data_IF_602897345428
#
_entry.id   IF_602897345428
#
_cell.length_a   1.000
_cell.length_b   1.000
_cell.length_c   1.000
_cell.angle_alpha   90.00
_cell.angle_beta   90.00
_cell.angle_gamma   90.00
#
_symmetry.space_group_name_H-M   'P 1'
#
loop_
_entity.id
_entity.type
_entity.pdbx_description
1 polymer ?
#
# COMPACT_ATOMS: atom_id res chain seq x y z
N UNK A 1 6.77 -18.04 13.74
CA UNK A 1 6.75 -17.71 12.37
C UNK A 1 5.27 -17.53 12.28
N UNK A 2 4.71 -16.21 11.75
CA UNK A 2 2.91 -16.21 11.17
C UNK A 2 3.58 -16.86 10.08
N UNK A 3 2.92 -17.53 8.83
CA UNK A 3 3.10 -17.67 7.58
C UNK A 3 2.29 -15.93 7.28
N UNK A 4 3.17 -15.47 6.01
CA UNK A 4 2.50 -14.50 5.51
C UNK A 4 1.50 -14.88 4.46
N UNK A 5 0.81 -14.47 4.56
CA UNK A 5 -0.54 -14.76 3.37
C UNK A 5 -0.15 -14.86 2.01
N UNK A 6 -0.60 -15.39 0.77
CA UNK A 6 -0.13 -15.69 0.18
C UNK A 6 -1.58 -15.35 -1.12
N UNK A 7 -1.65 -15.05 -2.33
CA UNK A 7 -2.96 -15.83 -3.00
C UNK A 7 -3.57 -16.79 -3.03
N UNK A 8 -2.57 -17.31 -2.99
CA UNK A 8 -2.79 -19.53 -2.89
C UNK A 8 -3.46 -19.52 -1.32
N UNK A 9 -3.31 -18.75 -0.64
CA UNK A 9 -4.18 -19.28 1.13
C UNK A 9 -5.38 -18.16 1.11
N UNK A 10 -5.71 -17.86 0.21
CA UNK A 10 -7.34 -17.12 -0.46
C UNK A 10 -8.04 -18.01 -0.41
N UNK A 11 -9.39 -17.80 0.60
CA UNK A 11 -10.36 -19.39 0.19
C UNK A 11 -11.34 -18.94 -1.14
N UNK A 12 -10.39 -18.43 -2.12
CA UNK A 12 -11.37 -18.28 -3.49
C UNK A 12 -12.70 -19.35 -3.49
N UNK A 13 -12.38 -20.25 -3.54
CA UNK A 13 -13.89 -21.30 -3.70
C UNK A 13 -14.95 -20.71 -2.77
N UNK A 14 -14.74 -19.70 -1.67
CA UNK A 14 -16.19 -19.37 -1.53
C UNK A 14 -17.04 -17.91 -1.89
N UNK A 15 -15.78 -17.72 -2.61
CA UNK A 15 -16.47 -16.66 -3.71
C UNK A 15 -18.34 -16.92 -4.50
N UNK A 16 -19.13 -16.11 -3.96
CA UNK A 16 -20.46 -15.92 -4.30
C UNK A 16 -20.90 -14.84 -5.19
N UNK A 17 -20.75 -14.76 -6.11
CA UNK A 17 -21.22 -13.47 -7.33
C UNK A 17 -22.38 -13.02 -6.91
N UNK A 18 -23.21 -13.45 -5.80
CA UNK A 18 -25.09 -12.79 -5.44
C UNK A 18 -24.73 -12.17 -4.58
N UNK A 19 -23.47 -12.14 -3.71
CA UNK A 19 -23.42 -11.39 -2.51
C UNK A 19 -22.52 -9.75 -2.71
N UNK A 20 -22.33 -9.66 -4.21
CA UNK A 20 -21.24 -8.81 -4.70
C UNK A 20 -22.13 -7.69 -4.70
N UNK A 21 -21.61 -6.49 -3.78
CA UNK A 21 -22.39 -5.25 -3.99
C UNK A 21 -21.52 -4.36 -5.42
N UNK A 22 -22.39 -3.76 -6.00
CA UNK A 22 -21.52 -3.44 -7.57
C UNK A 22 -21.15 -1.80 -6.94
N UNK A 23 -21.23 -1.27 -5.70
CA UNK A 23 -20.76 0.13 -5.49
C UNK A 23 -19.10 -0.23 -5.16
N UNK A 24 -19.52 -1.58 -4.31
CA UNK A 24 -18.03 -1.85 -3.55
C UNK A 24 -17.34 -2.10 -4.60
N UNK A 25 -17.48 -3.05 -5.71
CA UNK A 25 -16.90 -3.70 -6.88
C UNK A 25 -16.48 -2.14 -7.51
N UNK A 26 -17.06 -1.47 -7.94
CA UNK A 26 -16.32 -0.02 -8.19
C UNK A 26 -15.35 0.15 -7.59
N UNK A 27 -15.66 0.20 -6.46
CA UNK A 27 -14.43 0.77 -5.20
C UNK A 27 -12.99 0.03 -5.04
N UNK A 28 -13.49 -1.35 -5.05
CA UNK A 28 -12.26 -2.45 -5.31
C UNK A 28 -11.30 -2.74 -6.75
N UNK A 29 -11.89 -2.22 -7.66
CA UNK A 29 -11.57 -2.00 -9.26
C UNK A 29 -10.60 -1.19 -9.05
N UNK A 30 -10.71 0.18 -8.73
CA UNK A 30 -10.08 0.97 -8.70
C UNK A 30 -8.98 1.07 -7.55
N UNK A 31 -9.08 0.25 -6.47
CA UNK A 31 -8.38 0.30 -5.46
C UNK A 31 -7.23 -1.11 -5.90
N UNK A 32 -7.50 -1.90 -6.62
CA UNK A 32 -6.62 -3.14 -7.32
C UNK A 32 -5.84 -2.51 -7.98
N UNK A 33 -5.87 -1.18 -9.04
CA UNK A 33 -5.21 -0.68 -9.74
C UNK A 33 -4.05 0.44 -9.10
N UNK A 34 -4.43 0.46 -7.61
CA UNK A 34 -3.65 1.59 -6.96
C UNK A 34 -2.42 1.03 -6.47
N UNK A 35 -2.96 -0.26 -5.37
CA UNK A 35 -2.09 -0.98 -5.09
C UNK A 35 -1.00 -1.47 -5.65
N UNK A 36 -1.32 -2.40 -7.12
CA UNK A 36 -0.31 -2.66 -8.03
C UNK A 36 0.40 -1.42 -8.99
N UNK A 37 0.06 0.02 -8.51
CA UNK A 37 1.11 0.76 -8.55
C UNK A 37 2.39 1.20 -7.82
N UNK A 38 3.12 0.10 -6.73
CA UNK A 38 3.75 0.52 -5.94
C UNK A 38 5.34 0.74 -6.62
N UNK A 39 5.11 -0.23 -7.73
CA UNK A 39 6.07 -0.31 -8.35
C UNK A 39 7.08 1.26 -8.53
N UNK A 40 6.76 2.03 -9.59
CA UNK A 40 7.25 3.70 -9.73
C UNK A 40 7.91 4.23 -8.74
N UNK A 41 6.69 4.03 -7.30
CA UNK A 41 6.69 4.74 -5.68
C UNK A 41 8.04 3.86 -5.10
N UNK A 42 8.52 2.90 -5.34
CA UNK A 42 9.52 2.12 -4.28
C UNK A 42 10.75 2.33 -5.07
N UNK A 43 10.75 2.45 -6.60
CA UNK A 43 12.03 3.10 -7.07
C UNK A 43 12.45 4.48 -7.20
N UNK A 44 11.15 5.56 -6.97
CA UNK A 44 11.13 6.79 -6.51
C UNK A 44 11.98 7.17 -5.26
N UNK A 45 11.54 6.35 -3.90
CA UNK A 45 11.87 5.28 -2.77
C UNK A 45 13.84 5.65 -2.16
N UNK A 46 13.65 4.49 -3.09
CA UNK A 46 14.83 4.22 -3.42
C UNK A 46 16.18 5.16 -3.82
N UNK A 47 15.88 5.67 -5.13
CA UNK A 47 16.50 6.66 -5.08
C UNK A 47 16.74 8.11 -3.97
N UNK A 48 15.96 8.46 -3.30
CA UNK A 48 15.70 9.19 -2.22
C UNK A 48 16.33 9.08 -1.06
N UNK A 49 16.59 7.77 -1.05
CA UNK A 49 16.82 6.69 0.07
C UNK A 49 17.96 6.07 -0.43
N UNK A 50 18.72 6.73 -1.28
CA UNK A 50 20.10 5.86 -2.57
C UNK A 50 21.61 5.35 -1.38
N UNK A 51 21.59 5.92 0.11
CA UNK A 51 22.51 6.23 1.06
C UNK A 51 22.55 5.32 2.38
N UNK A 52 20.95 4.92 2.60
CA UNK A 52 20.17 3.87 3.46
C UNK A 52 19.70 2.96 2.82
N UNK A 53 20.64 1.16 2.81
CA UNK A 53 20.72 0.31 2.09
C UNK A 53 19.56 -0.48 3.33
N UNK A 54 19.12 -0.21 4.23
CA UNK A 54 18.41 -0.82 5.38
C UNK A 54 16.99 -0.75 4.71
N UNK A 55 17.10 0.62 4.71
CA UNK A 55 15.43 1.14 3.88
C UNK A 55 14.91 1.05 2.71
N UNK A 56 16.19 0.92 1.39
CA UNK A 56 15.88 0.52 -0.06
C UNK A 56 15.18 -0.92 0.32
N UNK A 57 15.93 -1.96 0.95
CA UNK A 57 15.48 -3.46 1.19
C UNK A 57 14.30 -3.34 1.66
N UNK A 58 14.03 -2.33 3.15
CA UNK A 58 12.68 -2.34 3.15
C UNK A 58 11.38 -1.36 2.32
N UNK A 59 11.62 -0.37 1.62
CA UNK A 59 11.18 -0.57 0.15
C UNK A 59 10.90 -1.29 -0.42
N UNK A 60 11.85 -2.27 -1.51
CA UNK A 60 11.42 -3.62 -1.99
C UNK A 60 10.42 -4.63 -1.22
N UNK A 61 11.25 -4.64 -0.74
CA UNK A 61 9.97 -5.60 0.18
C UNK A 61 8.33 -5.13 0.52
N UNK A 62 8.16 -3.93 0.83
CA UNK A 62 7.49 -3.67 0.78
C UNK A 62 6.34 -3.33 -0.45
N UNK A 63 6.80 -3.19 -2.05
CA UNK A 63 6.95 -2.97 -3.22
C UNK A 63 6.03 -4.56 -3.46
N UNK A 64 6.90 -5.56 -2.91
CA UNK A 64 6.39 -6.98 -3.46
C UNK A 64 4.75 -7.10 -2.75
N UNK A 65 4.58 -6.63 -0.87
CA UNK A 65 3.78 -6.66 -0.51
C UNK A 65 2.17 -6.29 -1.29
N UNK A 66 2.90 -4.91 -1.49
CA UNK A 66 1.70 -3.89 -2.54
C UNK A 66 1.16 -4.43 -3.60
N UNK A 67 2.26 -5.31 -4.13
CA UNK A 67 1.83 -5.46 -5.66
C UNK A 67 0.93 -7.30 -5.48
N UNK A 68 1.22 -7.43 -4.47
CA UNK A 68 0.16 -8.82 -4.08
C UNK A 68 -1.31 -8.58 -3.39
N UNK A 69 -1.45 -6.99 -2.84
CA UNK A 69 -2.47 -6.50 -2.40
C UNK A 69 -3.35 -6.13 -4.29
N UNK A 70 -2.99 -5.55 -4.69
CA UNK A 70 -3.17 -5.18 -6.40
C UNK A 70 -3.70 -6.30 -7.11
N UNK A 71 -2.85 -7.48 -6.87
CA UNK A 71 -2.89 -8.66 -7.54
C UNK A 71 -4.41 -9.52 -6.54
N UNK A 72 -4.54 -9.65 -5.73
CA UNK A 72 -5.58 -10.04 -4.89
C UNK A 72 -7.28 -9.53 -4.92
N UNK A 73 -6.74 -8.25 -4.89
CA UNK A 73 -8.16 -7.22 -5.14
C UNK A 73 -8.39 -7.19 -6.54
N UNK A 74 -7.55 -7.20 -7.74
CA UNK A 74 -7.82 -7.68 -9.43
C UNK A 74 -8.48 -9.14 -9.52
N UNK A 75 -7.92 -10.13 -8.98
CA UNK A 75 -8.53 -11.49 -9.02
C UNK A 75 -9.73 -11.36 -8.68
N UNK A 76 -9.67 -10.86 -7.30
CA UNK A 76 -11.55 -10.50 -6.30
C UNK A 76 -12.33 -10.19 -7.62
N UNK A 77 -11.79 -8.70 -8.41
CA UNK A 77 -12.95 -8.09 -9.56
C UNK A 77 -13.12 -8.39 -10.38
N UNK A 78 -12.15 -9.66 -10.69
CA UNK A 78 -12.41 -10.58 -12.06
C UNK A 78 -13.63 -11.80 -11.88
N UNK A 79 -13.27 -12.17 -10.70
CA UNK A 79 -14.64 -12.88 -10.72
C UNK A 79 -16.03 -12.32 -10.28
N UNK A 80 -15.93 -11.29 -10.04
CA UNK A 80 -16.89 -10.51 -9.85
C UNK A 80 -17.26 -9.61 -11.07
N UNK A 81 -16.77 -9.27 -11.93
CA UNK A 81 -17.06 -9.06 -12.96
C UNK A 81 -16.05 -9.36 -14.17
N UNK A 82 -16.83 -10.62 -14.66
CA UNK A 82 -15.39 -11.51 -15.35
C UNK A 82 -15.75 -10.73 -16.91
N UNK A 83 -16.16 -9.29 -17.02
CA UNK A 83 -15.74 -8.56 -18.26
C UNK A 83 -14.83 -7.30 -18.16
N UNK A 84 -13.89 -7.59 -16.96
CA UNK A 84 -13.29 -6.72 -16.34
C UNK A 84 -11.43 -7.59 -16.46
N UNK A 85 -10.75 -6.94 -16.97
CA UNK A 85 -9.39 -7.23 -17.49
C UNK A 85 -8.39 -6.98 -16.63
N UNK A 86 -8.19 -7.10 -15.62
CA UNK A 86 -7.37 -6.14 -14.45
C UNK A 86 -5.83 -5.80 -15.09
N UNK A 87 -5.09 -7.27 -15.59
CA UNK A 87 -3.88 -6.53 -17.05
C UNK A 87 -3.76 -5.60 -17.83
N UNK A 88 -5.26 -5.35 -18.27
CA UNK A 88 -5.31 -4.22 -19.31
C UNK A 88 -5.81 -3.29 -18.74
N UNK A 89 -6.34 -3.04 -17.53
CA UNK A 89 -6.86 -2.37 -17.14
C UNK A 89 -5.44 -1.36 -16.11
N UNK A 90 -5.14 -2.23 -15.30
CA UNK A 90 -3.54 -1.68 -15.35
C UNK A 90 -2.78 -1.40 -15.46
N UNK A 91 -2.60 -1.94 -16.66
CA UNK A 91 -1.36 -1.00 -18.26
C UNK A 91 -1.93 -0.26 -18.30
N UNK A 92 -3.34 0.41 -18.62
CA UNK A 92 -3.70 1.75 -19.10
C UNK A 92 -3.47 2.54 -17.71
N UNK A 93 -3.69 2.50 -17.04
CA UNK A 93 -3.51 3.26 -15.51
C UNK A 93 -2.46 4.03 -15.04
N UNK A 94 -1.20 2.64 -15.66
CA UNK A 94 0.33 3.20 -15.66
C UNK A 94 0.63 4.31 -16.55
N UNK A 95 0.21 3.96 -17.45
CA UNK A 95 0.28 5.07 -18.91
C UNK A 95 -0.07 6.65 -18.53
N UNK A 96 -1.26 6.66 -17.45
CA UNK A 96 -1.57 7.96 -17.24
C UNK A 96 -1.03 8.34 -15.76
N UNK A 97 -0.86 7.07 -14.84
CA UNK A 97 -0.43 7.92 -13.42
C UNK A 97 0.99 7.10 -12.80
N UNK A 98 2.05 8.35 -13.33
CA UNK A 98 3.42 8.03 -13.33
C UNK A 98 3.94 9.11 -11.84
N UNK A 99 5.09 8.66 -11.32
CA UNK A 99 5.61 9.50 -10.43
C UNK A 99 6.99 9.41 -10.91
N UNK A 100 7.33 10.43 -10.60
CA UNK A 100 8.73 11.19 -11.31
C UNK A 100 9.65 10.53 -10.56
N UNK A 101 10.57 9.08 -11.02
CA UNK A 101 11.03 8.08 -10.42
C UNK A 101 12.35 9.12 -11.02
N UNK A 102 13.05 9.69 -11.56
CA UNK A 102 14.23 9.79 -11.81
C UNK A 102 14.91 10.93 -10.85
N UNK A 103 14.00 11.55 -9.93
CA UNK A 103 14.59 12.34 -8.94
C UNK A 103 15.16 12.03 -7.79
N UNK A 104 16.25 12.53 -7.58
CA UNK A 104 17.33 12.09 -6.21
C UNK A 104 17.20 12.49 -5.20
N UNK A 105 15.83 13.43 -5.43
CA UNK A 105 15.47 14.22 -3.95
C UNK A 105 13.99 13.94 -3.70
N UNK A 106 13.58 14.47 -2.74
CA UNK A 106 12.19 14.55 -2.13
C UNK A 106 11.30 15.49 -2.72
N UNK A 107 10.25 15.03 -3.82
CA UNK A 107 8.93 15.78 -3.67
C UNK A 107 8.39 16.43 -2.35
N UNK A 108 7.77 15.60 -1.30
CA UNK A 108 7.68 16.45 -0.11
C UNK A 108 8.72 17.52 0.68
N UNK A 109 9.74 17.51 0.29
CA UNK A 109 11.00 18.66 0.86
C UNK A 109 12.05 18.32 2.02
N UNK A 110 11.62 16.69 1.81
CA UNK A 110 12.69 15.87 2.82
C UNK A 110 12.14 14.50 3.07
N UNK A 111 13.27 13.78 3.50
CA UNK A 111 13.14 12.28 3.88
C UNK A 111 11.95 12.24 4.79
N UNK A 112 11.92 13.02 5.95
CA UNK A 112 10.98 13.31 7.20
C UNK A 112 9.71 13.06 6.75
N UNK A 113 9.86 14.08 5.72
CA UNK A 113 8.22 14.42 4.95
C UNK A 113 7.87 13.22 3.96
N UNK A 114 8.77 12.09 3.43
CA UNK A 114 8.35 11.32 2.96
C UNK A 114 7.63 9.91 3.83
N UNK A 115 8.03 10.12 4.85
CA UNK A 115 7.79 8.73 5.86
C UNK A 115 6.46 9.32 6.56
N UNK A 116 6.34 10.58 6.51
CA UNK A 116 5.13 11.31 7.01
C UNK A 116 3.98 11.07 5.85
N UNK A 117 4.30 11.34 4.95
CA UNK A 117 3.66 11.19 3.62
C UNK A 117 2.92 9.75 3.94
N UNK A 118 3.96 8.74 3.80
CA UNK A 118 3.66 7.60 3.73
C UNK A 118 2.78 6.97 4.65
N UNK A 119 2.76 7.44 5.97
CA UNK A 119 2.30 7.37 7.74
C UNK A 119 0.99 7.91 7.34
N UNK A 120 0.47 8.94 6.63
CA UNK A 120 -0.58 9.44 6.34
C UNK A 120 -1.64 8.38 5.28
N UNK A 121 -1.40 7.89 4.02
CA UNK A 121 -1.57 6.98 3.42
C UNK A 121 -2.27 5.70 3.90
N UNK A 122 -0.78 4.96 4.59
CA UNK A 122 -1.22 3.64 5.52
C UNK A 122 -2.15 3.37 6.56
N UNK A 123 -2.15 5.24 6.92
CA UNK A 123 -2.95 5.31 8.18
C UNK A 123 -4.61 4.89 7.31
N UNK A 124 -5.11 5.84 6.38
CA UNK A 124 -6.08 5.63 5.53
C UNK A 124 -6.05 4.75 4.81
N UNK A 125 -5.27 3.56 4.24
CA UNK A 125 -5.07 2.32 3.27
C UNK A 125 -5.98 1.56 4.62
N UNK A 126 -5.25 1.00 5.74
CA UNK A 126 -5.24 0.47 6.93
C UNK A 126 -7.26 0.41 7.47
N UNK A 127 -7.74 1.73 7.55
CA UNK A 127 -9.20 2.24 7.89
C UNK A 127 -10.38 2.09 6.59
N UNK A 128 -9.32 2.15 5.33
CA UNK A 128 -10.58 2.12 4.26
C UNK A 128 -10.16 0.62 3.88
N UNK A 129 -9.57 -0.70 4.26
CA UNK A 129 -10.10 -2.22 3.63
C UNK A 129 -10.62 -2.45 5.06
N UNK A 130 -10.55 -1.64 6.39
CA UNK A 130 -11.29 -2.12 7.74
C UNK A 130 -12.57 -1.70 7.29
N UNK A 131 -12.86 -0.46 6.39
CA UNK A 131 -14.30 -0.55 5.81
C UNK A 131 -15.10 -1.24 5.17
N UNK A 132 -14.16 -1.56 4.37
CA UNK A 132 -14.50 -2.20 3.10
C UNK A 132 -14.82 -3.75 3.62
N UNK A 133 -13.99 -4.47 4.59
CA UNK A 133 -14.57 -5.60 5.16
C UNK A 133 -15.34 -5.83 6.11
N UNK A 134 -15.83 -4.61 6.76
CA UNK A 134 -17.13 -4.62 7.35
C UNK A 134 -18.13 -4.42 6.89
N UNK A 135 -18.12 -3.68 5.45
CA UNK A 135 -19.21 -3.47 4.84
C UNK A 135 -19.62 -4.52 3.64
N UNK A 136 -18.64 -5.65 3.55
CA UNK A 136 -18.76 -6.65 2.43
C UNK A 136 -19.45 -7.82 2.89
N UNK A 137 -20.22 -8.51 2.28
CA UNK A 137 -21.02 -9.50 2.61
C UNK A 137 -20.40 -10.70 1.45
N UNK A 138 -20.16 -10.30 0.33
CA UNK A 138 -19.16 -11.43 -0.41
C UNK A 138 -17.68 -11.78 0.79
N UNK A 139 -17.28 -13.50 1.14
CA UNK A 139 -16.59 -13.52 2.21
C UNK A 139 -15.59 -13.44 2.01
N UNK A 140 -15.26 -13.58 0.32
CA UNK A 140 -13.76 -13.27 -0.15
C UNK A 140 -13.15 -12.05 0.28
N UNK A 141 -14.37 -11.29 -0.24
CA UNK A 141 -13.66 -9.98 -0.54
C UNK A 141 -13.14 -9.36 1.30
N UNK A 142 -14.91 -10.11 2.02
CA UNK A 142 -14.16 -9.71 3.78
C UNK A 142 -12.94 -10.05 3.73
N UNK A 143 -12.01 -11.53 3.74
CA UNK A 143 -11.46 -11.96 3.57
C UNK A 143 -10.10 -11.71 2.97
N UNK A 144 -9.62 -11.05 1.84
CA UNK A 144 -8.80 -10.18 1.12
C UNK A 144 -8.49 -8.43 2.12
N UNK A 145 -9.93 -8.04 2.21
CA UNK A 145 -9.99 -6.33 2.72
C UNK A 145 -9.21 -6.58 3.98
N UNK A 146 -9.74 -7.87 5.22
CA UNK A 146 -9.30 -8.37 6.50
C UNK A 146 -7.59 -8.24 6.13
N UNK A 147 -7.14 -9.48 5.26
CA UNK A 147 -5.80 -9.36 5.45
C UNK A 147 -4.61 -8.47 4.73
N UNK A 148 -5.04 -7.54 4.07
CA UNK A 148 -4.57 -5.83 3.39
C UNK A 148 -4.51 -4.96 4.56
N UNK A 149 -5.86 -4.98 4.95
CA UNK A 149 -5.93 -4.16 6.04
C UNK A 149 -4.83 -4.35 7.37
N UNK A 150 -4.71 -5.53 8.14
CA UNK A 150 -3.76 -6.38 8.38
C UNK A 150 -2.45 -5.91 8.36
N UNK A 151 -1.82 -6.24 7.29
CA UNK A 151 -0.16 -5.73 6.20
C UNK A 151 0.00 -3.73 6.79
N UNK A 152 -1.35 -3.44 6.38
CA UNK A 152 -0.89 -1.56 6.45
C UNK A 152 -1.17 -1.48 8.02
N UNK A 153 -1.62 -2.04 9.01
CA UNK A 153 -1.52 -1.46 10.47
C UNK A 153 -0.01 -1.72 11.30
N UNK A 154 0.73 -3.35 10.23
CA UNK A 154 1.39 -3.41 10.21
C UNK A 154 2.63 -2.18 10.18
N UNK A 155 2.59 -2.19 8.58
CA UNK A 155 3.57 -0.70 8.21
C UNK A 155 3.54 0.23 8.80
N UNK A 156 2.47 0.52 9.21
CA UNK A 156 2.19 2.29 10.01
C UNK A 156 2.67 1.91 11.80
N UNK A 157 2.65 1.00 12.31
CA UNK A 157 3.10 0.98 13.46
C UNK A 157 4.91 -0.11 13.68
N UNK A 158 4.91 -0.30 12.64
CA UNK A 158 6.64 -0.95 12.46
C UNK A 158 7.14 -0.16 11.59
N UNK A 159 6.90 1.11 11.11
CA UNK A 159 7.72 1.62 9.69
C UNK A 159 9.51 1.96 10.42
N UNK A 160 10.49 1.96 9.51
CA UNK A 160 11.95 1.95 10.41
C UNK A 160 11.84 3.36 10.80
N UNK A 161 11.43 4.00 11.37
CA UNK A 161 11.88 5.52 11.87
C UNK A 161 13.31 4.89 12.55
N UNK A 162 14.27 4.60 12.03
CA UNK A 162 15.79 4.46 12.73
C UNK A 162 15.64 5.54 13.87
N UNK A 163 15.95 5.10 15.38
CA UNK A 163 15.70 5.97 16.28
C UNK A 163 16.83 7.25 16.55
N UNK A 164 17.60 7.49 15.71
CA UNK A 164 18.44 8.38 15.18
C UNK A 164 18.69 9.51 14.56
N UNK A 165 17.15 9.61 13.88
CA UNK A 165 16.44 10.78 13.23
C UNK A 165 16.07 11.79 13.84
N UNK A 166 15.57 11.34 15.25
CA UNK A 166 14.67 12.30 16.02
C UNK A 166 15.41 13.44 17.25
N UNK A 167 16.79 13.74 16.68
CA UNK A 167 17.33 14.66 17.81
C UNK A 167 16.73 16.15 16.95
N UNK A 168 15.76 16.02 17.49
CA UNK A 168 15.19 17.94 17.16
C UNK A 168 15.82 18.58 18.01
N UNK A 169 16.75 19.40 17.70
CA UNK A 169 17.50 20.28 18.09
C UNK A 169 17.24 21.04 19.42
N UNK A 170 17.74 20.65 20.67
CA UNK A 170 16.88 21.72 22.22
C UNK A 170 18.31 22.50 21.86
N UNK A 171 17.76 23.93 20.74
CA UNK A 171 18.19 24.81 21.32
C UNK A 171 18.39 25.33 22.35
N UNK A 172 19.53 25.19 22.78
CA UNK A 172 20.13 25.77 23.85
C UNK A 172 20.71 27.05 24.26
N UNK A 173 19.36 27.72 24.62
CA UNK A 173 19.51 29.57 24.80
C UNK A 173 20.22 29.51 25.74
N UNK A 174 21.00 29.48 25.78
CA UNK A 174 22.78 29.93 26.21
C UNK A 174 22.46 31.38 26.57
N UNK A 175 22.35 30.99 27.91
CA UNK A 175 22.28 32.57 28.82
C UNK A 175 23.95 33.48 29.02
N UNK A 176 24.25 34.63 28.19
CA UNK A 176 25.04 35.61 28.78
C UNK A 176 24.48 36.87 28.62
N UNK A 177 25.02 37.46 29.78
CA UNK A 177 25.53 38.43 30.14
C UNK A 177 23.74 39.65 30.62
#
# INVERSE_FOLDING_TARGET
MTSRWTLDTVAWHRFDSTLVDPDLLAVVKAAALIEANAADYVAYLCNVFADDPEFVAAAQHWGVEEEQHGAALGRWAELADPSFDFAAALHSFRVLYHVPVELAHSIRGSRVGELIARQVVETGTSSFYSAIRDAAREPVLTEVAGRIASDEFFITVCSPVSPNTMTIGATSASSHA
#
